data_IF_982916665279
#
_entry.id   IF_982916665279
#
_cell.length_a   1.000
_cell.length_b   1.000
_cell.length_c   1.000
_cell.angle_alpha   90.00
_cell.angle_beta   90.00
_cell.angle_gamma   90.00
#
_symmetry.space_group_name_H-M   'P 1'
#
loop_
_entity.id
_entity.type
_entity.pdbx_description
1 polymer ?
#
# COMPACT_ATOMS: atom_id res chain seq x y z
N UNK A 1 33.84 -35.83 61.45
CA UNK A 1 34.88 -35.03 61.52
C UNK A 1 35.06 -34.31 59.51
N UNK A 2 35.53 -33.56 59.73
CA UNK A 2 34.62 -32.07 60.02
C UNK A 2 33.99 -31.51 58.86
N UNK A 3 32.82 -30.92 59.34
CA UNK A 3 32.05 -30.42 58.46
C UNK A 3 32.52 -28.54 58.41
N UNK A 4 33.27 -28.28 57.53
CA UNK A 4 33.57 -26.77 57.45
C UNK A 4 32.15 -25.74 56.87
N UNK A 5 31.74 -25.26 57.50
CA UNK A 5 30.61 -24.35 57.40
C UNK A 5 31.55 -22.71 57.08
N UNK A 6 31.28 -22.59 55.77
CA UNK A 6 32.19 -21.21 55.35
C UNK A 6 30.73 -20.43 55.18
N UNK A 7 30.70 -19.57 56.44
CA UNK A 7 29.74 -18.50 56.86
C UNK A 7 30.80 -17.58 56.94
N UNK A 8 30.78 -16.46 55.75
CA UNK A 8 31.86 -15.62 56.08
C UNK A 8 31.14 -14.15 55.69
N UNK A 9 30.39 -13.42 56.51
CA UNK A 9 29.93 -12.38 56.60
C UNK A 9 31.10 -11.55 56.44
N UNK A 10 31.51 -10.91 54.38
CA UNK A 10 31.66 -9.45 54.45
C UNK A 10 30.41 -8.76 54.25
N UNK A 11 29.74 -8.23 55.38
CA UNK A 11 29.78 -6.96 56.08
C UNK A 11 30.52 -5.46 54.71
N UNK A 12 29.78 -4.78 54.70
CA UNK A 12 29.97 -3.60 54.27
C UNK A 12 30.98 -2.64 53.05
N UNK A 13 29.83 -2.64 51.94
CA UNK A 13 29.87 -1.59 50.93
C UNK A 13 29.05 -1.47 50.65
N UNK A 14 27.43 -1.42 51.36
CA UNK A 14 26.21 -1.24 50.55
C UNK A 14 26.13 0.84 50.74
N UNK A 15 26.90 1.76 50.37
CA UNK A 15 25.94 2.78 50.51
C UNK A 15 27.34 4.02 49.77
N UNK A 16 27.37 3.55 48.73
CA UNK A 16 28.21 4.85 47.66
C UNK A 16 27.73 4.70 46.14
N UNK A 17 26.33 5.03 46.05
CA UNK A 17 26.19 5.30 44.40
C UNK A 17 24.72 5.98 44.30
N UNK A 18 24.44 6.94 43.54
CA UNK A 18 23.05 7.27 42.87
C UNK A 18 22.48 8.06 44.35
N UNK A 19 22.79 9.35 44.33
CA UNK A 19 22.31 10.46 44.91
C UNK A 19 23.05 11.73 44.15
N UNK A 20 23.36 11.52 42.67
CA UNK A 20 23.83 12.72 41.88
C UNK A 20 22.45 13.06 40.86
N UNK A 21 21.20 14.01 41.71
CA UNK A 21 20.84 14.64 40.85
C UNK A 21 20.95 15.63 39.91
N UNK A 22 21.44 14.94 39.01
CA UNK A 22 22.13 16.01 37.63
C UNK A 22 20.91 16.62 37.08
N UNK A 23 21.45 17.54 36.57
CA UNK A 23 20.29 18.28 35.96
C UNK A 23 19.77 17.69 35.19
N UNK A 24 18.12 17.90 34.86
CA UNK A 24 17.45 17.33 33.57
C UNK A 24 18.43 17.59 32.56
N UNK A 25 18.62 16.32 31.90
CA UNK A 25 19.14 15.90 30.48
C UNK A 25 18.33 16.90 29.55
N UNK A 26 18.98 17.74 28.83
CA UNK A 26 18.88 18.74 28.09
C UNK A 26 17.97 18.07 26.46
N UNK A 27 16.93 18.37 25.94
CA UNK A 27 15.95 18.35 25.33
C UNK A 27 16.64 17.61 24.50
N UNK A 28 16.38 16.38 23.43
CA UNK A 28 16.92 15.65 22.05
C UNK A 28 16.65 17.04 21.02
N UNK A 29 17.48 17.03 20.20
CA UNK A 29 17.44 17.91 19.01
C UNK A 29 16.62 17.14 17.83
N UNK A 30 16.00 18.34 17.01
CA UNK A 30 15.63 17.91 15.73
C UNK A 30 16.07 16.98 15.06
N UNK A 31 18.00 16.78 15.02
CA UNK A 31 18.17 16.24 13.96
C UNK A 31 18.86 14.65 14.61
N UNK A 32 18.70 14.74 15.76
CA UNK A 32 18.73 13.13 16.60
C UNK A 32 17.72 12.49 16.22
N UNK A 33 16.15 13.32 16.37
CA UNK A 33 14.91 12.28 16.07
C UNK A 33 14.52 11.93 14.21
N UNK A 34 15.56 12.48 13.35
CA UNK A 34 15.63 12.24 12.23
C UNK A 34 16.65 11.51 11.85
N UNK A 35 17.75 11.10 12.87
CA UNK A 35 18.49 9.95 12.72
C UNK A 35 18.06 8.55 13.18
N UNK A 36 17.25 8.93 14.44
CA UNK A 36 16.64 7.66 15.58
C UNK A 36 14.83 7.52 15.50
N UNK A 37 14.62 6.66 14.65
CA UNK A 37 12.87 6.75 14.24
C UNK A 37 12.80 5.91 15.01
N UNK A 38 13.61 4.91 16.06
CA UNK A 38 12.81 4.80 17.27
C UNK A 38 11.76 5.38 18.19
N UNK A 39 13.31 6.67 18.90
CA UNK A 39 12.66 7.53 19.09
C UNK A 39 11.80 8.83 18.68
N UNK A 40 12.31 9.03 17.75
CA UNK A 40 10.72 9.87 16.97
C UNK A 40 9.77 9.45 17.29
N UNK A 41 9.35 8.25 16.63
CA UNK A 41 8.19 7.51 17.30
C UNK A 41 7.82 7.43 18.34
N UNK A 42 8.01 6.87 19.39
CA UNK A 42 8.37 7.06 20.81
C UNK A 42 7.91 8.27 20.98
N UNK A 43 8.59 8.86 20.96
CA UNK A 43 8.39 10.28 21.07
C UNK A 43 6.75 11.36 21.08
N UNK A 44 6.81 11.18 19.48
CA UNK A 44 5.31 11.05 19.15
C UNK A 44 4.05 10.70 19.73
N UNK A 45 4.18 9.97 19.47
CA UNK A 45 3.19 9.11 20.88
C UNK A 45 2.65 9.82 22.09
N UNK A 46 4.08 9.55 22.73
CA UNK A 46 3.87 10.43 24.04
C UNK A 46 3.35 11.84 23.81
N UNK A 47 3.70 12.38 22.81
CA UNK A 47 3.02 13.79 22.67
C UNK A 47 1.22 13.39 22.02
N UNK A 48 0.59 12.61 21.90
CA UNK A 48 -0.66 12.58 21.79
C UNK A 48 -1.16 12.00 22.43
N UNK A 49 -0.48 11.98 24.03
CA UNK A 49 -1.35 11.19 25.21
C UNK A 49 -2.34 12.60 25.74
N UNK A 50 -3.31 12.08 26.41
CA UNK A 50 -3.97 13.27 26.90
C UNK A 50 -4.02 13.78 28.30
N UNK A 51 -3.16 12.67 28.97
CA UNK A 51 -2.27 13.03 30.07
C UNK A 51 -1.34 13.89 30.44
N UNK A 52 -0.47 14.19 29.26
CA UNK A 52 0.52 14.64 29.04
C UNK A 52 0.40 15.96 28.04
N UNK A 53 0.73 17.21 28.58
CA UNK A 53 0.69 18.55 27.92
C UNK A 53 1.95 18.83 26.88
N UNK A 54 1.70 18.70 25.86
CA UNK A 54 2.69 18.41 24.96
C UNK A 54 2.95 20.01 24.27
N UNK A 55 2.26 21.41 24.70
CA UNK A 55 2.32 22.44 24.26
C UNK A 55 3.87 23.48 25.34
N UNK A 56 4.02 22.45 26.02
CA UNK A 56 5.26 23.14 26.95
C UNK A 56 6.73 22.08 26.96
N UNK A 57 6.42 21.22 25.95
CA UNK A 57 7.67 19.96 25.53
C UNK A 57 8.57 20.42 24.51
N UNK A 58 9.81 20.60 24.90
CA UNK A 58 10.14 21.30 23.52
C UNK A 58 11.16 19.71 22.78
N UNK A 59 11.11 18.35 23.34
CA UNK A 59 11.23 17.06 22.75
C UNK A 59 9.92 17.39 21.62
N UNK A 60 9.23 17.65 22.12
CA UNK A 60 7.52 17.40 21.50
C UNK A 60 7.75 18.13 20.27
N UNK A 61 7.76 19.60 20.72
CA UNK A 61 8.26 19.97 19.10
C UNK A 61 9.24 20.10 18.34
N UNK A 62 10.41 19.47 18.78
CA UNK A 62 11.61 18.60 17.78
C UNK A 62 11.31 17.64 17.25
N UNK A 63 10.70 16.51 17.77
CA UNK A 63 9.75 15.55 17.17
C UNK A 63 8.62 15.78 15.97
N UNK A 64 7.76 16.85 15.99
CA UNK A 64 7.24 16.72 15.29
C UNK A 64 7.92 17.89 14.21
N UNK A 65 8.63 18.83 14.22
CA UNK A 65 9.53 19.16 12.95
C UNK A 65 10.72 18.41 12.21
N UNK A 66 10.90 17.42 13.56
CA UNK A 66 11.72 16.04 12.60
C UNK A 66 10.82 15.12 11.61
N UNK A 67 9.50 15.16 12.10
CA UNK A 67 8.70 14.11 11.52
C UNK A 67 8.33 15.11 10.48
N UNK A 68 7.97 16.30 10.03
CA UNK A 68 7.60 17.50 8.82
C UNK A 68 9.00 17.08 7.99
N UNK A 69 10.40 17.29 8.08
CA UNK A 69 11.01 17.78 7.59
C UNK A 69 11.30 15.75 6.75
N UNK A 70 11.24 14.89 7.58
CA UNK A 70 11.55 13.54 6.76
C UNK A 70 10.14 13.58 5.90
N UNK A 71 8.97 13.91 6.53
CA UNK A 71 7.68 13.27 5.21
C UNK A 71 8.38 14.60 4.01
N UNK A 72 8.68 15.61 3.93
CA UNK A 72 9.04 16.21 3.20
C UNK A 72 10.45 15.87 2.16
N UNK A 73 11.08 15.14 2.60
CA UNK A 73 12.41 14.26 1.82
C UNK A 73 12.08 12.91 1.25
N UNK A 74 10.57 12.34 2.12
CA UNK A 74 10.17 11.28 1.71
C UNK A 74 9.34 11.67 0.26
N UNK A 75 8.43 12.65 0.17
CA UNK A 75 7.47 13.13 -0.72
C UNK A 75 8.71 13.55 -1.55
N UNK A 76 9.91 14.39 -1.84
CA UNK A 76 10.99 15.13 -2.86
C UNK A 76 11.27 13.35 -3.61
N UNK A 77 11.96 12.79 -2.58
CA UNK A 77 12.38 11.23 -2.89
C UNK A 77 11.41 10.65 -4.37
N UNK A 78 9.99 10.73 -3.93
CA UNK A 78 9.23 9.67 -4.36
C UNK A 78 8.74 10.42 -5.74
N UNK A 79 8.75 11.78 -5.76
CA UNK A 79 8.79 12.80 -7.13
C UNK A 79 9.87 12.17 -7.80
N UNK A 80 11.28 12.22 -7.64
CA UNK A 80 12.17 12.07 -8.47
C UNK A 80 12.38 10.96 -8.69
N UNK A 81 11.93 9.74 -8.25
CA UNK A 81 11.57 8.34 -8.71
C UNK A 81 10.39 8.20 -9.98
N UNK A 82 9.49 9.17 -9.63
CA UNK A 82 8.39 9.14 -10.78
C UNK A 82 8.66 9.95 -12.03
N UNK A 83 9.58 10.78 -11.67
CA UNK A 83 10.16 11.53 -12.50
C UNK A 83 11.02 10.62 -13.65
N UNK A 84 12.05 10.24 -12.93
CA UNK A 84 13.20 9.08 -13.68
C UNK A 84 11.97 7.79 -14.00
N UNK A 85 10.86 7.40 -13.49
CA UNK A 85 10.69 6.38 -14.42
C UNK A 85 9.67 6.91 -16.07
N UNK A 86 9.35 8.14 -15.69
CA UNK A 86 8.67 8.95 -16.83
C UNK A 86 9.67 9.16 -17.19
N UNK A 87 10.66 9.07 -17.49
CA UNK A 87 11.75 9.86 -18.79
C UNK A 87 12.34 8.50 -19.17
N UNK A 88 12.45 7.61 -18.39
CA UNK A 88 12.52 5.93 -18.55
C UNK A 88 11.86 5.45 -19.82
N UNK A 89 10.35 5.58 -19.26
CA UNK A 89 9.12 5.44 -20.32
C UNK A 89 9.26 6.17 -21.74
N UNK A 90 9.54 7.04 -21.62
CA UNK A 90 9.56 7.84 -22.67
C UNK A 90 10.81 7.78 -23.82
N UNK A 91 11.87 7.71 -23.04
CA UNK A 91 12.75 6.93 -23.95
C UNK A 91 12.91 5.30 -24.16
N UNK A 92 12.12 4.65 -23.62
CA UNK A 92 12.23 3.36 -24.06
C UNK A 92 10.70 3.61 -25.47
N UNK A 93 9.52 4.41 -25.05
CA UNK A 93 9.03 4.51 -26.24
C UNK A 93 9.67 4.66 -27.34
N UNK A 94 10.33 6.26 -27.48
CA UNK A 94 11.04 6.94 -28.53
C UNK A 94 11.98 5.85 -29.30
N UNK A 95 12.78 4.91 -28.63
CA UNK A 95 13.72 3.58 -29.29
C UNK A 95 12.24 2.61 -29.93
N UNK A 96 11.20 2.97 -29.49
CA UNK A 96 10.39 1.76 -29.96
C UNK A 96 9.91 2.61 -31.26
N UNK A 97 9.06 3.75 -31.42
CA UNK A 97 8.78 4.24 -32.07
C UNK A 97 9.83 4.20 -33.65
N UNK A 98 11.15 4.68 -33.36
CA UNK A 98 12.35 4.72 -34.09
C UNK A 98 12.51 3.39 -34.67
N UNK A 99 12.39 2.33 -33.98
CA UNK A 99 12.68 0.83 -34.55
C UNK A 99 11.16 0.86 -35.82
N UNK A 100 10.50 0.79 -35.45
CA UNK A 100 9.19 0.33 -36.14
C UNK A 100 9.24 1.56 -37.41
N UNK A 101 9.57 3.23 -37.34
CA UNK A 101 9.57 3.96 -38.71
C UNK A 101 10.82 3.13 -39.59
N UNK A 102 11.88 3.00 -39.26
CA UNK A 102 12.91 2.06 -39.81
C UNK A 102 12.45 0.67 -40.31
N UNK A 103 11.79 -0.31 -39.71
CA UNK A 103 11.28 -1.45 -40.13
C UNK A 103 10.28 -0.90 -41.27
N UNK A 104 9.37 0.09 -41.29
CA UNK A 104 8.44 0.57 -42.11
C UNK A 104 9.38 0.94 -43.54
N UNK A 105 10.34 1.79 -43.22
CA UNK A 105 11.50 2.21 -44.57
C UNK A 105 11.35 1.35 -45.11
N UNK A 106 12.08 -0.04 -44.56
CA UNK A 106 12.58 -1.43 -44.99
C UNK A 106 11.42 -2.32 -45.66
N UNK A 107 10.49 -2.05 -45.67
CA UNK A 107 9.34 -2.54 -46.45
C UNK A 107 9.09 -2.16 -48.24
N UNK A 108 9.45 -2.69 -48.94
CA UNK A 108 9.04 -2.54 -50.30
C UNK A 108 8.14 -2.00 -50.65
N UNK A 109 7.83 -0.33 -51.00
CA UNK A 109 6.59 0.24 -51.60
C UNK A 109 5.47 -1.22 -52.35
N UNK A 110 6.39 -1.80 -53.05
CA UNK A 110 5.91 -2.92 -54.47
C UNK A 110 5.07 -3.96 -53.76
N UNK A 111 4.65 -4.40 -52.31
CA UNK A 111 3.47 -5.40 -52.41
C UNK A 111 1.86 -4.44 -51.98
N UNK A 112 1.01 -4.39 -53.30
CA UNK A 112 -0.06 -4.10 -53.03
C UNK A 112 -0.77 -5.25 -51.84
N UNK A 113 -0.99 -3.93 -50.10
CA UNK A 113 -1.09 -4.98 -49.30
C UNK A 113 -2.77 -4.94 -49.94
N UNK A 114 -3.00 -5.94 -50.43
CA UNK A 114 -4.32 -7.09 -50.29
C UNK A 114 -4.20 -7.07 -48.62
N UNK A 115 -5.67 -6.32 -48.36
CA UNK A 115 -5.71 -7.06 -46.53
C UNK A 115 -6.09 -7.93 -46.77
N UNK A 116 -5.07 -8.72 -45.57
CA UNK A 116 -5.46 -10.12 -45.41
C UNK A 116 -6.83 -10.56 -45.06
N UNK A 117 -7.30 -10.98 -46.13
CA UNK A 117 -8.64 -12.37 -46.14
C UNK A 117 -8.42 -13.27 -45.09
N UNK A 118 -8.67 -12.28 -43.76
CA UNK A 118 -8.38 -12.81 -42.51
C UNK A 118 -8.33 -12.59 -41.22
N UNK A 119 -8.65 -11.41 -41.29
CA UNK A 119 -9.76 -11.08 -40.16
C UNK A 119 -10.77 -12.51 -39.72
N UNK A 120 -9.85 -13.10 -38.84
CA UNK A 120 -10.83 -14.27 -37.90
C UNK A 120 -11.90 -13.42 -37.36
N UNK A 121 -12.72 -13.04 -38.36
CA UNK A 121 -14.68 -12.69 -37.77
C UNK A 121 -14.69 -13.51 -37.01
N UNK A 122 -14.51 -12.86 -35.49
CA UNK A 122 -15.13 -14.15 -34.53
C UNK A 122 -16.84 -13.47 -34.31
N UNK A 123 -17.41 -14.99 -34.87
CA UNK A 123 -18.61 -14.62 -35.37
C UNK A 123 -19.78 -14.47 -33.62
N UNK A 124 -18.75 -13.72 -33.13
CA UNK A 124 -19.39 -13.06 -31.81
C UNK A 124 -19.64 -11.66 -31.93
N UNK A 125 -18.76 -10.95 -33.74
CA UNK A 125 -18.65 -9.33 -33.46
C UNK A 125 -18.85 -9.48 -34.99
N UNK A 126 -19.89 -9.90 -36.03
CA UNK A 126 -20.49 -10.30 -37.24
C UNK A 126 -21.85 -10.09 -36.81
N UNK A 127 -22.94 -9.74 -35.90
CA UNK A 127 -23.78 -9.05 -35.77
C UNK A 127 -23.30 -7.55 -35.41
N UNK A 128 -23.94 -7.29 -36.40
CA UNK A 128 -24.19 -5.81 -36.59
C UNK A 128 -25.50 -5.31 -35.42
N UNK A 129 -25.15 -5.83 -34.35
CA UNK A 129 -25.84 -5.01 -33.33
C UNK A 129 -26.05 -3.59 -33.91
N UNK A 130 -27.96 -3.39 -34.02
CA UNK A 130 -28.60 -1.78 -34.54
C UNK A 130 -27.70 -1.47 -33.16
N UNK A 131 -27.61 -0.10 -33.36
CA UNK A 131 -27.35 1.19 -32.28
C UNK A 131 -28.40 0.78 -31.06
N UNK A 132 -29.62 0.29 -31.08
CA UNK A 132 -30.12 0.10 -30.47
C UNK A 132 -29.98 -0.82 -29.40
N UNK A 133 -29.13 -2.38 -29.91
CA UNK A 133 -29.27 -3.46 -29.22
C UNK A 133 -27.57 -3.35 -28.79
N UNK A 134 -26.91 -2.25 -29.49
CA UNK A 134 -25.35 -1.53 -27.96
C UNK A 134 -25.76 -1.01 -27.50
N UNK A 135 -26.80 0.05 -27.61
CA UNK A 135 -27.56 0.66 -26.43
C UNK A 135 -28.22 0.10 -25.08
N UNK A 136 -28.89 -1.16 -25.49
CA UNK A 136 -29.15 -2.12 -24.46
C UNK A 136 -28.34 -2.63 -23.87
N UNK A 137 -27.16 -3.02 -24.97
CA UNK A 137 -25.76 -4.25 -23.91
C UNK A 137 -24.85 -3.08 -22.55
N UNK A 138 -24.95 -1.79 -23.23
CA UNK A 138 -24.74 -0.90 -22.29
C UNK A 138 -25.24 -0.69 -21.19
N UNK A 139 -26.60 -0.55 -21.37
CA UNK A 139 -27.67 -0.33 -20.46
C UNK A 139 -27.68 -1.55 -19.28
N UNK A 140 -27.66 -2.91 -19.79
CA UNK A 140 -27.62 -3.86 -18.97
C UNK A 140 -26.45 -4.05 -18.49
N UNK A 141 -24.85 -3.67 -19.02
CA UNK A 141 -23.53 -4.09 -17.87
C UNK A 141 -23.68 -3.21 -16.95
N UNK A 142 -24.21 -2.06 -17.56
CA UNK A 142 -23.91 -0.52 -16.50
C UNK A 142 -25.01 -1.51 -14.91
N UNK A 143 -26.33 -1.65 -15.55
CA UNK A 143 -27.23 -2.13 -14.42
C UNK A 143 -26.55 -3.34 -13.25
N UNK A 144 -25.60 -3.94 -14.49
CA UNK A 144 -24.75 -5.17 -13.64
C UNK A 144 -23.96 -4.98 -12.69
N UNK A 145 -23.31 -3.48 -12.94
CA UNK A 145 -21.85 -3.46 -12.34
C UNK A 145 -22.61 -2.56 -11.10
N UNK A 146 -23.69 -1.48 -11.11
CA UNK A 146 -24.60 -1.45 -9.95
C UNK A 146 -24.77 -2.32 -8.84
N UNK A 147 -25.81 -3.45 -9.49
CA UNK A 147 -25.74 -4.58 -8.58
C UNK A 147 -24.21 -5.07 -8.04
N UNK A 148 -23.61 -5.36 -8.44
CA UNK A 148 -22.08 -5.69 -7.91
C UNK A 148 -21.54 -4.49 -7.02
N UNK A 149 -21.91 -3.16 -7.30
CA UNK A 149 -21.19 -2.00 -6.32
C UNK A 149 -22.48 -2.43 -4.97
N UNK A 150 -23.82 -2.71 -5.55
CA UNK A 150 -24.42 -2.43 -4.19
C UNK A 150 -24.37 -4.00 -3.11
N UNK A 151 -23.69 -5.01 -3.77
CA UNK A 151 -23.15 -6.31 -2.94
C UNK A 151 -24.44 -7.16 -3.44
N UNK A 152 -25.37 -6.86 -4.63
CA UNK A 152 -26.29 -7.96 -5.13
C UNK A 152 -25.87 -8.55 -5.82
N UNK A 153 -25.47 -9.91 -4.99
CA UNK A 153 -25.11 -11.51 -6.46
C UNK A 153 -26.51 -11.79 -7.36
N UNK A 154 -26.21 -12.08 -8.53
CA UNK A 154 -27.32 -12.55 -9.60
C UNK A 154 -27.54 -14.21 -8.34
N UNK A 155 -28.90 -13.92 -7.99
CA UNK A 155 -29.42 -14.96 -7.50
C UNK A 155 -29.63 -16.32 -9.01
N UNK A 156 -28.83 -17.52 -8.28
CA UNK A 156 -29.05 -18.62 -9.28
C UNK A 156 -30.07 -18.60 -10.04
N UNK A 157 -30.72 -18.70 -11.06
CA UNK A 157 -31.41 -18.66 -12.13
C UNK A 157 -32.73 -20.05 -11.79
N UNK A 158 -31.76 -21.49 -11.19
CA UNK A 158 -32.17 -22.62 -10.59
C UNK A 158 -32.25 -22.85 -8.83
N UNK A 159 -32.53 -21.81 -8.41
CA UNK A 159 -32.95 -21.63 -6.92
C UNK A 159 -34.58 -22.00 -7.14
N UNK A 160 -35.37 -22.62 -6.98
CA UNK A 160 -36.95 -23.27 -6.91
C UNK A 160 -36.85 -22.58 -5.35
N UNK A 161 -37.74 -21.80 -5.24
CA UNK A 161 -38.50 -21.02 -3.61
C UNK A 161 -38.95 -22.34 -2.89
N UNK A 162 -39.36 -23.12 -3.46
CA UNK A 162 -40.54 -24.07 -3.17
C UNK A 162 -39.48 -25.64 -2.44
N UNK A 163 -38.54 -25.47 -2.31
CA UNK A 163 -37.91 -27.00 -2.08
C UNK A 163 -37.96 -26.95 -0.85
N UNK A 164 -38.44 -26.53 0.33
CA UNK A 164 -38.69 -26.84 1.79
C UNK A 164 -38.54 -27.97 2.54
N UNK A 165 -37.24 -28.54 3.00
CA UNK A 165 -36.54 -29.24 3.59
C UNK A 165 -38.37 -30.42 4.31
N UNK A 166 -38.62 -31.45 3.72
CA UNK A 166 -38.87 -32.47 5.19
C UNK A 166 -37.59 -32.78 5.77
N UNK A 167 -38.19 -32.54 7.84
CA UNK A 167 -37.37 -33.42 8.52
C UNK A 167 -37.44 -34.74 8.51
N UNK A 168 -36.20 -35.54 8.72
CA UNK A 168 -36.37 -36.61 8.95
C UNK A 168 -36.32 -37.31 10.18
N UNK A 169 -36.98 -38.52 10.17
CA UNK A 169 -37.41 -38.99 11.04
C UNK A 169 -36.74 -39.33 11.88
N UNK A 170 -37.41 -39.55 13.72
CA UNK A 170 -36.10 -39.90 14.72
C UNK A 170 -35.58 -41.05 14.71
N UNK A 171 -34.66 -41.76 15.16
CA UNK A 171 -34.18 -43.18 15.33
C UNK A 171 -34.86 -43.69 16.16
N UNK A 172 -34.71 -45.30 16.35
CA UNK A 172 -35.26 -46.42 17.23
C UNK A 172 -34.38 -46.78 18.40
#
# INVERSE_FOLDING_TARGET
MPKHSFAIAFAACLSSGLTGCGEPAPPRSVDYFMREAAALQATLFRCRDPGFNPGDDPECANARQAAERLGAQDAEAKRAEREAEFQRNRAALRRRLEREAQAAESWPEDKAIEPPLGVVSDPRTDATLSDEALEAEIHRLQDELERRRHGEMPGDPDTDPTAVSEPAPPPE
#
